data_IF_485765360229
#
_entry.id   IF_485765360229
#
_cell.length_a   1.000
_cell.length_b   1.000
_cell.length_c   1.000
_cell.angle_alpha   90.00
_cell.angle_beta   90.00
_cell.angle_gamma   90.00
#
_symmetry.space_group_name_H-M   'P 1'
#
loop_
_entity.id
_entity.type
_entity.pdbx_description
1 polymer ?
#
# COMPACT_ATOMS: atom_id res chain seq x y z
N UNK A 1 13.26 -3.76 -4.76
CA UNK A 1 11.80 -4.10 -3.90
C UNK A 1 10.83 -2.52 -4.14
N UNK A 2 9.61 -3.21 -5.08
CA UNK A 2 9.02 -2.05 -5.37
C UNK A 2 7.74 -2.06 -4.23
N UNK A 3 7.86 -0.86 -3.90
CA UNK A 3 7.32 -0.88 -2.59
C UNK A 3 5.75 -0.07 -2.48
N UNK A 4 4.54 -1.31 -3.56
CA UNK A 4 3.33 -0.32 -3.21
C UNK A 4 2.76 -0.33 -1.91
N UNK A 5 1.59 0.92 -1.89
CA UNK A 5 1.01 1.78 -0.91
C UNK A 5 -0.10 1.23 -1.78
N UNK A 6 -1.27 1.30 -0.48
CA UNK A 6 -2.83 1.27 -0.69
C UNK A 6 -3.26 2.23 -0.07
N UNK A 7 -4.14 3.25 -0.70
CA UNK A 7 -5.17 3.83 0.22
C UNK A 7 -6.11 3.15 0.79
N UNK A 8 -6.63 3.55 1.80
CA UNK A 8 -7.73 3.09 2.67
C UNK A 8 -8.98 3.21 2.04
N UNK A 9 -9.14 5.14 1.99
CA UNK A 9 -10.48 5.02 1.17
C UNK A 9 -10.69 4.85 -0.24
N UNK A 10 -9.96 5.02 -1.01
CA UNK A 10 -10.50 4.94 -2.42
C UNK A 10 -9.64 2.94 -2.89
N UNK A 11 -9.25 2.48 -2.11
CA UNK A 11 -8.79 1.17 -2.97
C UNK A 11 -7.41 1.45 -3.78
N UNK A 12 -7.38 2.47 -3.97
CA UNK A 12 -6.10 2.38 -5.54
C UNK A 12 -4.86 2.20 -5.12
N UNK A 13 -3.71 1.43 -5.34
CA UNK A 13 -2.56 1.14 -5.49
C UNK A 13 -1.66 2.45 -5.69
N UNK A 14 -0.44 2.63 -5.17
CA UNK A 14 0.12 3.44 -5.06
C UNK A 14 1.93 2.91 -5.40
N UNK A 15 2.68 3.21 -6.46
CA UNK A 15 4.02 2.63 -6.26
C UNK A 15 4.94 3.57 -5.64
N UNK A 16 4.46 4.96 -5.09
CA UNK A 16 5.27 5.50 -4.55
C UNK A 16 4.12 6.25 -3.59
N UNK A 17 5.03 6.96 -2.49
CA UNK A 17 4.38 7.57 -1.79
C UNK A 17 4.68 8.90 -2.29
N UNK A 18 4.01 9.93 -2.31
CA UNK A 18 4.23 11.72 -3.10
C UNK A 18 4.67 12.13 -1.60
N UNK A 19 6.00 12.53 -1.07
CA UNK A 19 6.01 13.25 0.01
C UNK A 19 6.53 14.94 -0.56
N UNK A 20 5.75 15.76 -0.09
CA UNK A 20 5.42 16.10 1.26
C UNK A 20 3.96 15.87 2.53
N UNK A 21 2.79 15.43 1.07
CA UNK A 21 1.82 15.05 1.92
C UNK A 21 1.51 13.40 1.75
N UNK A 22 1.62 13.04 2.73
CA UNK A 22 0.55 11.47 2.64
C UNK A 22 -0.87 11.53 2.24
N UNK A 23 -0.89 12.13 0.89
CA UNK A 23 -2.56 12.33 0.81
C UNK A 23 -2.72 11.33 -0.71
N UNK A 24 -3.63 10.27 -0.75
CA UNK A 24 -4.02 9.98 -1.86
C UNK A 24 -4.37 10.91 -2.89
N UNK A 25 -3.91 10.99 -4.40
CA UNK A 25 -4.11 12.07 -5.33
C UNK A 25 -5.10 11.59 -6.24
N UNK A 26 -6.05 10.02 -5.49
CA UNK A 26 -6.91 10.19 -5.88
C UNK A 26 -8.71 10.44 -5.39
N UNK A 27 -8.21 10.19 -3.98
CA UNK A 27 -9.06 11.20 -3.21
C UNK A 27 -8.98 11.72 -1.70
N UNK A 28 -7.94 12.58 -1.70
CA UNK A 28 -7.40 13.40 -0.84
C UNK A 28 -7.12 12.39 0.60
N UNK A 29 -7.51 11.13 0.60
CA UNK A 29 -7.24 10.20 1.56
C UNK A 29 -6.02 10.73 2.78
N UNK A 30 -5.92 10.66 3.73
CA UNK A 30 -4.29 10.51 4.17
C UNK A 30 -3.99 9.52 4.66
N UNK A 31 -4.51 8.03 4.54
CA UNK A 31 -4.54 6.86 5.20
C UNK A 31 -4.19 5.88 3.85
N UNK A 32 -2.61 5.47 3.69
CA UNK A 32 -1.66 4.64 2.96
C UNK A 32 -1.44 3.89 3.59
N UNK A 33 -1.40 2.30 3.22
CA UNK A 33 -0.95 0.90 4.03
C UNK A 33 0.51 0.39 3.11
N UNK A 34 1.21 0.06 3.54
CA UNK A 34 2.55 -0.63 2.78
C UNK A 34 2.28 -2.17 2.49
N UNK A 35 2.19 -2.28 1.24
CA UNK A 35 1.76 -3.60 0.65
C UNK A 35 2.62 -4.46 1.26
N UNK A 36 2.71 -5.74 2.01
CA UNK A 36 3.44 -6.59 2.08
C UNK A 36 4.08 -7.17 0.41
N UNK A 37 5.25 -7.58 0.49
CA UNK A 37 5.59 -8.18 -0.46
C UNK A 37 5.01 -9.41 -0.58
N UNK A 38 4.80 -10.23 -1.72
CA UNK A 38 4.36 -11.41 -1.61
C UNK A 38 4.93 -12.18 -0.94
N UNK A 39 5.54 -12.85 0.47
CA UNK A 39 6.14 -13.37 1.16
C UNK A 39 5.63 -15.04 0.40
N UNK A 40 6.08 -15.88 -0.12
CA UNK A 40 5.09 -17.42 -0.33
C UNK A 40 5.54 -18.01 1.20
N UNK A 41 4.81 -17.74 1.74
CA UNK A 41 4.78 -18.26 3.55
C UNK A 41 4.18 -19.88 2.95
N UNK A 42 5.19 -20.56 2.71
CA UNK A 42 4.67 -22.20 2.42
C UNK A 42 3.95 -22.44 4.16
N UNK A 43 3.05 -22.13 4.35
CA UNK A 43 2.20 -23.29 5.50
C UNK A 43 1.92 -24.02 5.85
N UNK A 44 2.68 -24.67 6.34
CA UNK A 44 2.60 -26.06 6.53
C UNK A 44 1.58 -25.74 7.71
N UNK A 45 -0.07 -27.02 7.71
CA UNK A 45 -0.51 -26.48 8.71
C UNK A 45 -0.75 -28.05 9.01
N UNK A 46 0.25 -28.18 10.46
CA UNK A 46 0.07 -29.70 11.00
C UNK A 46 -1.11 -30.00 11.53
#
# INVERSE_FOLDING_TARGET
MIQMYKCMSCGKLLDELPKPMIRCPNCAGKVLFKQRAPIVKNLIAH
#
